data_IF_268386190784
#
_entry.id   IF_268386190784
#
_cell.length_a   1.000
_cell.length_b   1.000
_cell.length_c   1.000
_cell.angle_alpha   90.00
_cell.angle_beta   90.00
_cell.angle_gamma   90.00
#
_symmetry.space_group_name_H-M   'P 1'
#
loop_
_entity.id
_entity.type
_entity.pdbx_description
1 polymer ?
#
# COMPACT_ATOMS: atom_id res chain seq x y z
N UNK A 1 -5.50 -11.65 27.71
CA UNK A 1 -6.39 -12.71 26.51
C UNK A 1 -6.26 -12.64 24.99
N UNK A 2 -5.47 -13.27 24.37
CA UNK A 2 -5.41 -13.34 23.19
C UNK A 2 -6.43 -13.78 22.52
N UNK A 3 -7.41 -12.86 21.05
CA UNK A 3 -8.22 -13.52 20.51
C UNK A 3 -7.45 -14.20 19.47
N UNK A 4 -8.52 -15.79 20.29
CA UNK A 4 -8.22 -17.22 19.12
C UNK A 4 -8.94 -17.12 18.58
N UNK A 5 -8.52 -16.55 16.83
CA UNK A 5 -9.80 -16.39 15.98
C UNK A 5 -8.82 -16.43 14.41
N UNK A 6 -8.73 -16.46 13.54
CA UNK A 6 -8.41 -16.27 12.33
C UNK A 6 -8.68 -14.88 12.59
N UNK A 7 -7.65 -13.74 12.16
CA UNK A 7 -8.00 -12.61 11.59
C UNK A 7 -9.47 -12.38 10.49
N UNK A 8 -10.26 -11.58 10.81
CA UNK A 8 -11.26 -11.84 10.12
C UNK A 8 -11.13 -11.13 8.46
N UNK A 9 -11.37 -11.67 7.64
CA UNK A 9 -11.38 -11.52 6.10
C UNK A 9 -12.31 -10.25 6.33
N UNK A 10 -11.53 -9.42 4.88
CA UNK A 10 -11.90 -7.94 4.77
C UNK A 10 -13.26 -8.52 3.75
N UNK A 11 -14.09 -7.19 3.64
CA UNK A 11 -15.63 -7.30 3.32
C UNK A 11 -16.06 -7.60 2.14
N UNK A 12 -14.74 -7.13 1.31
CA UNK A 12 -14.80 -7.09 -0.50
C UNK A 12 -14.10 -8.73 -0.14
N UNK A 13 -13.12 -9.44 0.19
CA UNK A 13 -13.12 -11.02 0.10
C UNK A 13 -14.36 -11.94 0.49
N UNK A 14 -15.15 -11.63 1.18
CA UNK A 14 -16.19 -12.34 1.81
C UNK A 14 -17.61 -11.86 0.77
N UNK A 15 -17.59 -11.06 -0.01
CA UNK A 15 -18.63 -10.45 -1.06
C UNK A 15 -18.11 -11.09 -2.46
N UNK A 16 -16.89 -11.68 -2.57
CA UNK A 16 -16.02 -12.31 -3.75
C UNK A 16 -16.20 -14.06 -3.46
N UNK A 17 -16.50 -14.31 -1.94
CA UNK A 17 -16.52 -15.53 -1.92
C UNK A 17 -17.69 -15.95 -1.29
N UNK A 18 -19.01 -15.50 -2.00
CA UNK A 18 -20.41 -15.09 -1.52
C UNK A 18 -20.72 -15.46 -0.50
N UNK A 19 -20.24 -14.51 0.41
CA UNK A 19 -20.19 -14.64 1.93
C UNK A 19 -21.08 -16.48 2.34
N UNK A 20 -20.06 -17.44 2.36
CA UNK A 20 -20.37 -18.45 3.26
C UNK A 20 -20.60 -18.55 4.27
N UNK A 21 -20.45 -17.73 5.14
CA UNK A 21 -20.99 -17.48 6.65
C UNK A 21 -22.26 -16.66 7.05
N UNK A 22 -23.12 -16.45 5.77
CA UNK A 22 -24.30 -15.17 5.82
C UNK A 22 -24.21 -14.36 6.50
N UNK A 23 -23.13 -14.39 7.85
CA UNK A 23 -23.10 -12.93 8.55
C UNK A 23 -23.59 -11.94 7.77
N UNK A 24 -24.22 -10.64 8.44
CA UNK A 24 -24.36 -9.01 7.32
C UNK A 24 -22.71 -8.87 7.16
N UNK A 25 -22.54 -8.33 6.26
CA UNK A 25 -21.40 -7.41 5.94
C UNK A 25 -21.11 -6.26 6.00
N UNK A 26 -19.55 -5.50 6.68
CA UNK A 26 -19.88 -4.24 7.20
C UNK A 26 -19.23 -3.54 6.35
N UNK A 27 -21.15 -2.90 5.76
CA UNK A 27 -20.59 -1.77 4.54
C UNK A 27 -20.15 -0.75 4.94
N UNK A 28 -19.76 -0.52 6.12
CA UNK A 28 -19.01 0.93 6.09
C UNK A 28 -17.41 0.93 6.51
N UNK A 29 -16.73 -0.47 6.02
CA UNK A 29 -15.14 -0.55 5.86
C UNK A 29 -15.01 0.78 5.01
N UNK A 30 -14.01 1.50 5.89
CA UNK A 30 -13.46 2.59 5.40
C UNK A 30 -12.32 2.15 4.70
N UNK A 31 -12.63 2.82 3.11
CA UNK A 31 -11.98 2.99 1.69
C UNK A 31 -11.27 4.11 1.55
N UNK A 32 -9.87 4.23 2.15
CA UNK A 32 -9.36 4.97 2.08
C UNK A 32 -9.19 5.88 0.52
N UNK A 33 -9.56 6.84 0.37
CA UNK A 33 -8.93 7.62 -0.52
C UNK A 33 -7.36 7.61 -1.27
N UNK A 34 -7.11 7.25 -2.54
CA UNK A 34 -6.15 7.16 -2.80
C UNK A 34 -5.26 8.58 -3.48
N UNK A 35 -4.94 8.82 -2.33
CA UNK A 35 -3.87 9.93 -2.61
C UNK A 35 -2.46 10.20 -2.41
N UNK A 36 -1.90 10.72 -3.37
CA UNK A 36 -0.51 11.09 -2.97
C UNK A 36 0.23 10.59 -1.75
N UNK A 37 0.77 9.56 -0.97
CA UNK A 37 1.51 9.45 -0.10
C UNK A 37 2.92 10.27 -0.39
N UNK A 38 2.65 11.29 0.30
CA UNK A 38 4.06 12.16 0.57
C UNK A 38 5.41 11.81 1.47
N UNK A 39 6.38 11.30 1.28
CA UNK A 39 7.46 11.15 1.75
C UNK A 39 7.41 11.89 3.04
N UNK A 40 7.95 11.29 4.43
CA UNK A 40 8.23 11.92 5.62
C UNK A 40 9.19 12.44 5.25
N UNK A 41 9.69 13.93 5.84
CA UNK A 41 11.35 14.65 5.31
C UNK A 41 12.32 14.29 6.53
N UNK A 42 11.47 13.47 7.57
CA UNK A 42 12.51 12.68 8.71
C UNK A 42 13.44 11.48 8.11
N UNK A 43 13.33 10.69 6.84
CA UNK A 43 13.10 9.92 6.73
C UNK A 43 14.91 9.75 6.17
N UNK A 44 15.99 8.80 6.45
CA UNK A 44 16.85 8.93 6.15
C UNK A 44 17.22 8.83 4.67
N UNK A 45 18.41 9.00 4.31
CA UNK A 45 18.48 9.16 2.85
C UNK A 45 18.16 8.07 1.91
N UNK A 46 18.70 6.48 2.51
CA UNK A 46 18.59 4.87 1.91
C UNK A 46 17.14 4.51 2.69
N UNK A 47 16.37 5.42 3.55
CA UNK A 47 15.06 5.11 3.53
C UNK A 47 14.07 5.73 2.34
N UNK A 48 14.02 7.10 2.06
CA UNK A 48 14.01 7.68 1.10
C UNK A 48 14.27 6.43 -0.26
N UNK A 49 14.97 6.02 -0.75
CA UNK A 49 15.41 5.39 -1.91
C UNK A 49 14.04 4.78 -1.76
N UNK A 50 13.99 4.11 -0.09
CA UNK A 50 13.64 1.92 -0.37
C UNK A 50 12.36 2.92 -0.76
N UNK A 51 11.65 4.20 -0.23
CA UNK A 51 9.72 4.70 -0.32
C UNK A 51 9.48 4.83 -1.83
N UNK A 52 10.52 5.43 -2.57
CA UNK A 52 10.57 5.68 -4.02
C UNK A 52 10.40 5.06 -4.62
N UNK A 53 11.07 3.36 -4.64
CA UNK A 53 11.42 1.90 -4.54
C UNK A 53 9.74 1.46 -4.99
N UNK A 54 9.36 1.39 -3.63
CA UNK A 54 8.42 0.30 -3.12
C UNK A 54 6.72 1.21 -3.34
N UNK A 55 6.54 2.73 -2.86
CA UNK A 55 5.58 3.29 -2.81
C UNK A 55 4.77 3.24 -4.17
N UNK A 56 5.45 3.55 -5.14
CA UNK A 56 4.31 3.73 -6.38
C UNK A 56 4.04 2.41 -7.06
N UNK A 57 4.30 1.60 -6.79
CA UNK A 57 4.05 -0.31 -7.07
C UNK A 57 2.75 -0.08 -5.85
N UNK A 58 3.16 -0.17 -4.90
CA UNK A 58 1.99 -0.26 -3.96
C UNK A 58 0.90 0.62 -3.79
N UNK A 59 0.78 1.84 -4.39
CA UNK A 59 -0.26 2.65 -4.48
C UNK A 59 -0.73 2.27 -5.47
N UNK A 60 0.01 1.51 -6.21
CA UNK A 60 -0.70 1.10 -8.28
C UNK A 60 -1.91 0.03 -7.50
N UNK A 61 -1.53 -0.87 -6.61
CA UNK A 61 -2.08 -2.37 -6.61
C UNK A 61 -2.97 -1.88 -5.21
N UNK A 62 -3.22 -0.18 -4.84
CA UNK A 62 -4.09 -0.13 -3.84
C UNK A 62 -3.85 -0.66 -2.42
N UNK A 63 -2.79 -1.13 -2.01
CA UNK A 63 -2.26 -1.57 -0.74
C UNK A 63 -1.83 -0.60 0.24
N UNK A 64 -1.21 0.62 -0.03
CA UNK A 64 -0.87 1.46 0.61
C UNK A 64 -1.67 2.84 -0.04
N UNK A 65 -2.41 3.34 1.67
CA UNK A 65 -2.63 4.45 1.46
C UNK A 65 -2.72 5.41 2.39
N UNK A 66 -3.05 6.31 2.54
CA UNK A 66 -2.56 8.16 3.49
C UNK A 66 -2.57 7.23 5.08
N UNK A 67 -3.61 6.56 5.41
CA UNK A 67 -3.91 5.85 6.78
C UNK A 67 -2.20 5.12 6.90
N UNK A 68 -1.84 4.40 6.29
CA UNK A 68 -0.61 3.71 5.94
C UNK A 68 0.78 3.67 5.78
N UNK A 69 0.86 5.28 5.73
CA UNK A 69 2.29 6.11 5.47
C UNK A 69 2.89 6.29 6.66
N UNK A 70 2.63 5.92 8.16
CA UNK A 70 3.76 5.84 9.15
C UNK A 70 4.46 4.57 9.28
N UNK A 71 3.75 3.70 9.30
CA UNK A 71 3.97 2.29 8.93
C UNK A 71 4.77 2.01 8.30
N UNK A 72 4.47 2.39 6.68
CA UNK A 72 5.80 2.23 5.64
C UNK A 72 6.62 3.04 5.95
N UNK A 73 6.88 4.33 6.67
CA UNK A 73 7.75 4.88 7.17
C UNK A 73 8.95 3.75 8.09
N UNK A 74 7.80 3.26 8.88
CA UNK A 74 8.98 2.41 9.63
C UNK A 74 9.45 1.36 9.12
N UNK A 75 8.55 0.87 7.65
CA UNK A 75 9.50 -0.05 7.04
C UNK A 75 10.64 0.15 6.28
N UNK A 76 10.42 1.74 5.56
CA UNK A 76 12.07 2.29 5.04
C UNK A 76 12.79 2.25 6.01
N UNK A 77 12.61 2.82 7.31
CA UNK A 77 13.30 3.32 8.30
C UNK A 77 14.22 1.79 8.77
N UNK A 78 13.63 0.73 8.86
CA UNK A 78 14.39 -0.53 9.30
C UNK A 78 15.34 -0.96 8.48
N UNK A 79 14.69 -1.04 6.67
CA UNK A 79 15.48 -1.46 5.87
C UNK A 79 16.75 -0.64 5.85
N UNK A 80 17.00 0.61 6.28
CA UNK A 80 17.63 1.71 5.50
C UNK A 80 18.98 0.95 7.03
N UNK A 81 18.36 0.91 8.12
CA UNK A 81 19.21 0.32 9.93
C UNK A 81 19.70 -1.01 9.02
N UNK A 82 18.86 -1.84 8.56
CA UNK A 82 19.39 -3.03 8.56
C UNK A 82 20.45 -3.36 6.97
N UNK A 83 20.63 -2.37 6.18
CA UNK A 83 21.16 -2.34 5.49
C UNK A 83 22.73 -1.45 5.53
N UNK A 84 22.28 -0.73 6.60
CA UNK A 84 23.58 -0.33 7.02
C UNK A 84 24.26 -1.05 8.08
N UNK A 85 24.24 -1.77 8.67
CA UNK A 85 24.33 -2.84 9.53
C UNK A 85 25.13 -4.19 9.28
N UNK A 86 24.87 -4.07 7.89
CA UNK A 86 24.80 -5.66 7.09
C UNK A 86 26.63 -5.23 6.19
N UNK A 87 26.56 -3.67 6.15
CA UNK A 87 27.28 -3.23 5.50
C UNK A 87 29.04 -2.66 6.60
N UNK A 88 28.54 -2.63 7.11
CA UNK A 88 29.44 -2.82 8.50
C UNK A 88 30.02 -4.00 9.36
N UNK A 89 28.99 -5.21 9.34
CA UNK A 89 29.31 -6.17 9.34
C UNK A 89 30.51 -7.10 8.47
N UNK A 90 29.66 -6.73 7.38
CA UNK A 90 30.75 -6.97 6.07
C UNK A 90 31.94 -6.26 5.67
N UNK A 91 32.31 -5.29 6.54
CA UNK A 91 33.69 -4.35 6.68
C UNK A 91 34.47 -4.88 7.35
N UNK A 92 33.91 -5.15 8.70
CA UNK A 92 34.37 -5.23 9.93
C UNK A 92 34.71 -6.58 10.58
N UNK A 93 33.79 -7.49 10.13
CA UNK A 93 33.51 -8.94 10.44
C UNK A 93 32.24 -9.13 11.59
N UNK A 94 32.28 -10.36 11.92
CA UNK A 94 31.12 -10.38 12.57
C UNK A 94 31.33 -10.69 14.21
N UNK A 95 32.54 -10.79 14.03
CA UNK A 95 32.99 -10.94 15.64
C UNK A 95 34.36 -9.88 15.76
N UNK A 96 34.76 -9.18 17.08
CA UNK A 96 35.25 -8.60 17.39
C UNK A 96 36.17 -9.03 18.45
N UNK A 97 37.39 -9.12 19.04
CA UNK A 97 38.37 -9.42 20.09
C UNK A 97 38.31 -8.50 21.08
N UNK A 98 37.71 -8.46 22.63
CA UNK A 98 38.01 -7.59 23.38
C UNK A 98 39.13 -7.70 23.84
N UNK A 99 39.46 -6.40 24.45
CA UNK A 99 40.98 -6.01 25.06
C UNK A 99 41.42 -7.31 25.95
N UNK A 100 40.66 -8.08 26.60
CA UNK A 100 40.97 -9.51 27.41
C UNK A 100 41.20 -10.50 26.31
N UNK A 101 41.42 -10.38 25.07
CA UNK A 101 41.72 -11.43 24.01
C UNK A 101 39.95 -12.43 23.74
N UNK A 102 39.24 -11.99 24.33
CA UNK A 102 37.95 -12.94 24.02
C UNK A 102 37.47 -12.47 22.87
N UNK A 103 37.11 -13.22 21.85
CA UNK A 103 36.17 -13.47 20.71
C UNK A 103 34.71 -12.88 20.98
N UNK A 104 33.62 -11.73 20.94
CA UNK A 104 32.51 -11.27 21.09
C UNK A 104 31.78 -11.41 19.66
N UNK A 105 30.64 -11.70 19.71
CA UNK A 105 29.80 -11.03 18.70
C UNK A 105 29.89 -9.85 18.51
N UNK A 106 29.80 -8.83 16.60
CA UNK A 106 29.85 -7.45 16.76
C UNK A 106 28.29 -7.30 17.44
N UNK A 107 27.83 -6.21 18.05
CA UNK A 107 27.01 -5.68 18.23
C UNK A 107 25.78 -5.58 17.24
N UNK A 108 26.16 -5.30 15.72
CA UNK A 108 25.77 -4.56 14.87
C UNK A 108 24.92 -6.44 14.00
N UNK A 109 25.39 -7.31 14.41
CA UNK A 109 24.57 -8.66 14.23
C UNK A 109 23.41 -8.88 14.88
N UNK A 110 23.12 -8.45 15.92
CA UNK A 110 21.98 -8.52 16.35
C UNK A 110 21.05 -7.44 16.49
N UNK A 111 21.23 -5.95 15.90
CA UNK A 111 20.69 -4.87 15.60
C UNK A 111 20.36 -5.50 13.79
N UNK A 112 21.21 -6.07 13.07
CA UNK A 112 20.65 -6.73 11.62
C UNK A 112 19.83 -7.58 11.94
N UNK A 113 19.54 -8.34 12.78
CA UNK A 113 18.41 -9.12 13.07
C UNK A 113 17.37 -8.70 13.96
N UNK A 114 17.36 -7.64 14.09
CA UNK A 114 16.57 -7.27 15.08
C UNK A 114 15.78 -6.59 14.39
N UNK A 115 16.48 -5.75 13.17
CA UNK A 115 15.21 -5.13 11.88
C UNK A 115 15.11 -5.79 10.58
N UNK A 116 15.50 -6.99 10.59
CA UNK A 116 15.08 -7.97 9.52
C UNK A 116 13.76 -8.61 10.11
N UNK A 117 13.81 -8.83 11.07
CA UNK A 117 12.48 -9.19 12.27
C UNK A 117 11.51 -8.19 11.94
N UNK A 118 11.61 -6.99 11.65
CA UNK A 118 10.69 -5.47 11.85
C UNK A 118 10.43 -5.83 10.36
N UNK A 119 11.42 -5.81 9.46
CA UNK A 119 11.27 -6.12 7.70
C UNK A 119 10.14 -6.89 7.83
N UNK A 120 10.29 -8.54 7.87
CA UNK A 120 9.63 -9.35 7.97
C UNK A 120 8.36 -9.15 8.42
N UNK A 121 7.63 -8.70 9.55
CA UNK A 121 6.73 -8.66 10.03
C UNK A 121 5.66 -7.39 9.52
N UNK A 122 6.48 -5.90 8.72
CA UNK A 122 6.13 -5.21 8.18
C UNK A 122 5.62 -5.37 6.80
N UNK A 123 6.51 -6.46 5.89
CA UNK A 123 6.40 -6.77 4.75
C UNK A 123 5.68 -7.47 4.66
N UNK A 124 4.96 -8.48 5.93
CA UNK A 124 3.89 -9.60 5.60
C UNK A 124 2.57 -8.35 5.79
N UNK A 125 2.61 -7.08 6.45
CA UNK A 125 1.43 -6.51 6.70
C UNK A 125 0.82 -5.78 5.22
N UNK A 126 1.88 -4.98 4.37
CA UNK A 126 1.95 -4.77 3.18
C UNK A 126 1.39 -5.90 2.03
N UNK A 127 2.18 -7.46 2.53
CA UNK A 127 1.71 -8.04 1.80
C UNK A 127 2.92 -8.50 0.35
N UNK A 128 3.90 -7.74 0.93
CA UNK A 128 5.43 -7.76 0.26
C UNK A 128 5.92 -9.78 0.06
N UNK A 129 5.18 -10.56 1.32
CA UNK A 129 5.67 -11.61 0.97
C UNK A 129 4.95 -12.81 -0.14
N UNK A 130 4.91 -13.70 -0.93
CA UNK A 130 4.30 -14.53 -1.42
C UNK A 130 3.05 -15.17 -1.31
N UNK A 131 3.07 -15.30 0.17
CA UNK A 131 2.05 -15.94 1.32
C UNK A 131 0.67 -14.71 1.29
N UNK A 132 0.91 -13.57 1.54
CA UNK A 132 0.02 -12.36 1.51
C UNK A 132 -0.38 -11.57 0.65
N UNK A 133 0.69 -11.79 -0.72
CA UNK A 133 0.01 -11.06 -1.86
C UNK A 133 -1.31 -12.08 -2.56
N UNK A 134 -1.79 -13.23 -2.20
CA UNK A 134 -3.37 -13.53 -2.67
C UNK A 134 -4.02 -12.93 -1.55
N UNK A 135 -4.23 -11.86 -0.73
CA UNK A 135 -5.18 -11.27 0.25
C UNK A 135 -5.25 -9.51 -0.32
N UNK A 136 -3.86 -9.89 -0.85
CA UNK A 136 -3.54 -8.29 -1.75
C UNK A 136 -4.70 -8.02 -2.98
N UNK A 137 -4.87 -9.10 -3.97
CA UNK A 137 -5.22 -9.27 -5.02
C UNK A 137 -6.42 -8.86 -5.01
N UNK A 138 -7.35 -9.52 -4.22
CA UNK A 138 -8.78 -8.83 -3.51
C UNK A 138 -9.12 -7.66 -3.04
N UNK A 139 -8.30 -6.84 -2.78
CA UNK A 139 -8.08 -5.45 -2.49
C UNK A 139 -8.29 -4.84 -3.63
N UNK A 140 -7.18 -5.18 -4.58
CA UNK A 140 -6.95 -4.09 -6.27
C UNK A 140 -8.38 -4.59 -6.87
N UNK A 141 -9.12 -5.98 -6.65
CA UNK A 141 -10.04 -6.06 -7.70
C UNK A 141 -11.17 -5.56 -6.95
N UNK A 142 -11.58 -5.03 -6.07
CA UNK A 142 -12.35 -4.52 -5.67
C UNK A 142 -12.66 -2.81 -5.69
N UNK A 143 -11.03 -2.02 -5.89
CA UNK A 143 -11.28 -0.68 -6.45
C UNK A 143 -11.13 -0.64 -7.64
N UNK A 144 -10.88 -1.37 -8.57
CA UNK A 144 -11.10 -1.95 -9.95
C UNK A 144 -13.18 -1.95 -10.04
N UNK A 145 -13.44 -2.48 -9.37
CA UNK A 145 -15.32 -2.73 -9.36
C UNK A 145 -15.74 -1.49 -8.86
N UNK A 146 -14.92 -0.65 -8.16
CA UNK A 146 -15.71 0.88 -7.59
C UNK A 146 -15.25 1.87 -8.31
N UNK A 147 -14.24 1.45 -10.00
CA UNK A 147 -14.43 2.81 -10.96
C UNK A 147 -15.76 2.54 -11.61
N UNK A 148 -16.74 2.77 -11.63
CA UNK A 148 -17.97 2.40 -12.32
C UNK A 148 -17.74 2.85 -13.81
N UNK A 149 -18.05 1.73 -14.98
CA UNK A 149 -17.35 1.65 -16.09
C UNK A 149 -18.43 2.82 -17.07
N UNK A 150 -17.39 3.85 -17.43
CA UNK A 150 -18.33 5.05 -18.49
C UNK A 150 -19.54 4.53 -18.78
N UNK A 151 -19.57 3.61 -19.29
CA UNK A 151 -20.74 2.35 -19.76
C UNK A 151 -22.01 2.88 -18.55
N UNK A 152 -21.66 2.24 -17.86
CA UNK A 152 -22.31 1.73 -16.42
C UNK A 152 -22.77 3.23 -15.57
N UNK A 153 -21.77 4.22 -15.83
CA UNK A 153 -22.13 5.23 -14.93
C UNK A 153 -23.45 6.44 -16.31
N UNK A 154 -23.29 6.13 -17.45
CA UNK A 154 -24.61 6.77 -18.49
C UNK A 154 -25.79 5.42 -17.46
N UNK A 155 -25.83 4.39 -17.88
CA UNK A 155 -26.98 3.95 -17.51
C UNK A 155 -27.47 3.91 -16.32
N UNK A 156 -27.01 4.41 -15.26
CA UNK A 156 -27.09 4.78 -13.87
C UNK A 156 -27.33 5.85 -13.45
N UNK A 157 -27.01 7.33 -13.94
CA UNK A 157 -27.52 8.48 -13.66
C UNK A 157 -28.75 8.76 -14.64
N UNK A 158 -30.23 8.72 -13.40
CA UNK A 158 -31.06 8.82 -14.30
C UNK A 158 -31.44 10.20 -14.75
N UNK A 159 -31.98 10.28 -15.61
CA UNK A 159 -32.62 11.61 -16.82
C UNK A 159 -33.05 12.48 -16.06
N UNK A 160 -32.65 13.68 -15.34
CA UNK A 160 -32.90 14.73 -14.60
C UNK A 160 -32.28 15.66 -15.01
N UNK A 161 -31.57 16.01 -15.95
CA UNK A 161 -31.29 17.60 -16.27
C UNK A 161 -31.21 17.65 -17.87
N UNK A 162 -32.36 18.88 -17.84
CA UNK A 162 -32.38 19.66 -19.08
C UNK A 162 -31.47 19.58 -19.65
N UNK A 163 -30.99 19.00 -20.76
CA UNK A 163 -30.42 19.35 -21.92
C UNK A 163 -30.71 20.70 -22.47
N UNK A 164 -30.58 21.90 -22.29
CA UNK A 164 -31.09 23.01 -22.53
C UNK A 164 -29.43 23.15 -23.85
N UNK A 165 -30.20 22.72 -25.05
CA UNK A 165 -29.59 22.90 -25.93
C UNK A 165 -29.53 24.30 -26.57
N UNK A 166 -28.46 24.86 -25.96
CA UNK A 166 -28.05 26.11 -26.68
C UNK A 166 -27.31 25.78 -28.19
N UNK A 167 -28.56 26.18 -29.08
CA UNK A 167 -28.27 26.27 -30.32
C UNK A 167 -27.45 27.27 -30.81
N UNK A 168 -26.34 27.40 -31.19
CA UNK A 168 -25.33 28.47 -31.38
C UNK A 168 -24.17 27.76 -33.14
N UNK A 169 -25.07 27.93 -33.68
CA UNK A 169 -24.22 28.02 -34.64
C UNK A 169 -24.50 29.45 -35.69
N UNK A 170 -24.28 30.20 -36.23
CA UNK A 170 -24.22 31.37 -37.08
C UNK A 170 -23.74 30.66 -38.04
N UNK A 171 -24.81 30.92 -39.28
CA UNK A 171 -24.51 30.78 -40.81
C UNK A 171 -25.19 31.43 -41.23
N UNK A 172 -24.64 32.53 -41.56
CA UNK A 172 -25.07 33.95 -42.35
C UNK A 172 -24.16 33.14 -43.42
N UNK A 173 -25.15 32.90 -44.54
CA UNK A 173 -24.92 33.27 -46.14
C UNK A 173 -25.92 34.37 -46.68
N UNK A 174 -25.75 35.06 -47.13
CA UNK A 174 -26.56 36.37 -48.27
C UNK A 174 -26.65 35.45 -49.44
N UNK A 175 -27.34 35.03 -50.49
CA UNK A 175 -27.58 35.40 -51.33
C UNK A 175 -28.39 34.42 -52.27
N UNK A 176 -29.72 35.52 -53.50
CA UNK A 176 -30.16 35.02 -54.28
C UNK A 176 -31.80 35.22 -54.16
N UNK A 177 -32.32 36.27 -55.24
CA UNK A 177 -33.49 36.32 -55.85
C UNK A 177 -34.64 37.07 -54.61
#
# INVERSE_FOLDING_TARGET
MGKRGRKPKPTALKKLEGNPGKRLLNEYEPVPPLSMLRCPNYLLPEAKKEWRRLAPSLIAMGVLTVADAVPFAAYCTAYARWREAEDFITKHGAIYKDPRGFARPNPYVAIAAHHLREIKSLAAEFGLTPANRTAIIANALSIARGVKDPMERILTSELDDDIVVEGGSNFMDEDDE
#
